data_IF_035876561367
#
_entry.id   IF_035876561367
#
_cell.length_a   1.000
_cell.length_b   1.000
_cell.length_c   1.000
_cell.angle_alpha   90.00
_cell.angle_beta   90.00
_cell.angle_gamma   90.00
#
_symmetry.space_group_name_H-M   'P 1'
#
loop_
_entity.id
_entity.type
_entity.pdbx_description
1 polymer ?
#
# COMPACT_ATOMS: atom_id res chain seq x y z
N UNK A 1 15.29 -10.22 -4.32
CA UNK A 1 14.15 -10.60 -3.80
C UNK A 1 13.52 -9.91 -2.76
N UNK A 2 12.39 -9.36 -2.96
CA UNK A 2 11.58 -8.63 -1.57
C UNK A 2 11.51 -9.14 -0.01
N UNK A 3 11.75 -8.37 0.50
CA UNK A 3 11.69 -9.12 1.91
C UNK A 3 11.26 -8.10 2.85
N UNK A 4 10.05 -8.93 3.92
CA UNK A 4 9.14 -7.79 5.31
C UNK A 4 10.13 -7.61 5.82
N UNK A 5 10.12 -6.32 6.33
CA UNK A 5 10.84 -5.42 7.58
C UNK A 5 9.80 -5.85 8.60
N UNK A 6 9.87 -5.29 10.16
CA UNK A 6 8.82 -5.11 10.66
C UNK A 6 10.04 -4.07 11.66
N UNK A 7 9.15 -2.51 11.60
CA UNK A 7 9.54 -1.81 13.02
C UNK A 7 8.53 -1.44 14.18
N UNK A 8 8.96 -1.42 15.23
CA UNK A 8 8.13 -1.06 16.68
C UNK A 8 8.45 0.72 16.36
N UNK A 9 7.11 1.19 16.67
CA UNK A 9 7.29 2.48 16.21
C UNK A 9 6.36 3.20 17.48
N UNK A 10 6.35 4.18 18.38
CA UNK A 10 5.98 5.09 19.65
C UNK A 10 5.36 5.87 19.13
N UNK A 11 4.33 6.53 19.26
CA UNK A 11 3.56 7.35 19.11
C UNK A 11 2.18 7.70 19.94
N UNK A 12 2.33 8.73 21.04
CA UNK A 12 1.51 9.18 21.38
C UNK A 12 1.28 7.98 22.99
N UNK A 13 2.28 7.52 23.07
CA UNK A 13 2.93 6.86 24.32
C UNK A 13 1.80 5.05 23.88
N UNK A 14 1.65 4.97 22.84
CA UNK A 14 1.08 3.68 22.43
C UNK A 14 2.34 3.36 21.45
N UNK A 15 2.30 1.80 21.45
CA UNK A 15 3.46 1.05 20.78
C UNK A 15 2.82 0.61 19.11
N UNK A 16 3.29 0.39 18.04
CA UNK A 16 2.56 0.31 16.61
C UNK A 16 3.45 -0.37 15.82
N UNK A 17 3.36 -1.98 15.47
CA UNK A 17 4.35 -2.12 14.60
C UNK A 17 3.95 -2.07 12.79
N UNK A 18 5.07 -1.58 12.74
CA UNK A 18 4.72 -1.14 11.16
C UNK A 18 5.59 -1.96 10.16
N UNK A 19 4.90 -2.68 9.35
CA UNK A 19 5.75 -3.33 7.99
C UNK A 19 6.50 -2.29 7.04
N UNK A 20 7.68 -2.69 6.61
CA UNK A 20 8.31 -1.98 5.43
C UNK A 20 8.92 -3.33 4.62
N UNK A 21 8.79 -2.60 3.26
CA UNK A 21 9.63 -3.61 2.44
C UNK A 21 11.28 -3.36 2.22
N UNK A 22 12.22 -4.28 2.48
CA UNK A 22 13.77 -4.37 1.74
C UNK A 22 14.09 -5.01 0.41
N UNK A 23 14.67 -4.79 -0.61
CA UNK A 23 15.28 -5.13 -1.67
C UNK A 23 16.70 -4.74 -2.11
N UNK A 24 17.71 -5.75 -1.66
CA UNK A 24 19.07 -4.97 -2.13
C UNK A 24 19.19 -4.25 -1.09
N UNK A 25 20.06 -2.93 -1.89
CA UNK A 25 19.88 -1.57 -1.07
C UNK A 25 18.69 -1.12 -0.89
N UNK A 26 17.75 -0.73 -1.74
CA UNK A 26 16.08 -0.09 -1.45
C UNK A 26 15.82 -0.81 0.24
N UNK A 27 15.79 0.22 0.53
CA UNK A 27 14.91 0.18 2.07
C UNK A 27 13.43 0.75 2.22
N UNK A 28 12.34 0.42 2.36
CA UNK A 28 10.94 1.53 2.43
C UNK A 28 10.57 0.38 3.77
N UNK A 29 10.47 2.10 4.52
CA UNK A 29 10.14 1.77 6.23
C UNK A 29 8.52 2.17 6.08
N UNK A 30 7.58 1.78 7.05
CA UNK A 30 6.63 2.49 7.45
C UNK A 30 5.45 2.15 6.36
N UNK A 31 5.60 0.95 5.43
CA UNK A 31 4.70 0.90 4.32
C UNK A 31 3.21 0.56 4.80
N UNK A 32 2.80 0.12 6.11
CA UNK A 32 2.15 -0.19 6.65
C UNK A 32 1.55 -1.33 7.73
N UNK A 33 0.58 -0.94 8.29
CA UNK A 33 0.99 -1.91 9.82
C UNK A 33 -0.58 -3.13 9.23
N UNK A 34 -0.58 -3.41 8.51
CA UNK A 34 -1.22 -4.62 7.93
C UNK A 34 -0.09 -5.83 6.83
N UNK A 35 0.04 -6.61 7.81
CA UNK A 35 0.85 -7.70 7.45
C UNK A 35 0.58 -8.68 6.02
N UNK A 36 -0.37 -9.02 6.53
CA UNK A 36 -0.93 -9.47 5.20
C UNK A 36 -1.15 -9.27 3.98
N UNK A 37 -1.81 -8.00 3.87
CA UNK A 37 -1.90 -7.20 2.54
C UNK A 37 -0.48 -7.10 2.31
N UNK A 38 0.76 -6.51 3.19
CA UNK A 38 2.17 -6.56 2.32
C UNK A 38 2.71 -7.64 2.10
N UNK A 39 2.36 -8.92 2.81
CA UNK A 39 3.00 -10.16 2.62
C UNK A 39 2.58 -10.81 0.80
N UNK A 40 1.01 -10.67 0.89
CA UNK A 40 0.23 -10.56 -0.83
C UNK A 40 1.34 -9.93 -1.61
N UNK A 41 1.31 -8.56 -1.45
CA UNK A 41 1.93 -7.42 -2.52
C UNK A 41 3.13 -8.12 -2.15
N UNK A 42 4.33 -8.80 -1.60
CA UNK A 42 5.74 -9.14 -1.75
C UNK A 42 4.97 -10.59 -2.59
N UNK A 43 4.86 -11.35 -2.47
CA UNK A 43 4.36 -12.57 -2.66
C UNK A 43 4.10 -11.95 -4.97
N UNK A 44 3.33 -11.05 -5.14
CA UNK A 44 3.14 -10.47 -6.48
C UNK A 44 4.60 -10.23 -7.05
N UNK A 45 5.47 -9.13 -6.40
CA UNK A 45 6.17 -8.13 -6.29
C UNK A 45 7.29 -9.25 -6.67
N UNK A 46 7.42 -10.34 -5.56
CA UNK A 46 8.45 -11.51 -6.12
C UNK A 46 8.04 -12.63 -7.42
N UNK A 47 7.28 -12.78 -7.45
CA UNK A 47 6.55 -13.16 -9.39
C UNK A 47 6.90 -12.88 -9.92
N UNK A 48 6.16 -11.43 -10.05
CA UNK A 48 6.41 -10.66 -11.36
C UNK A 48 7.76 -10.35 -11.87
N UNK A 49 9.05 -10.30 -10.91
CA UNK A 49 10.18 -9.76 -11.35
C UNK A 49 10.36 -7.97 -10.66
N UNK A 50 9.40 -7.53 -10.04
CA UNK A 50 9.12 -6.07 -10.32
C UNK A 50 10.71 -5.60 -9.84
N UNK A 51 10.97 -4.66 -10.85
CA UNK A 51 12.08 -3.58 -10.56
C UNK A 51 12.17 -2.73 -9.12
N UNK A 52 12.84 -2.82 -8.57
CA UNK A 52 12.93 -1.70 -7.18
C UNK A 52 12.65 -0.25 -7.36
N UNK A 53 12.81 0.25 -8.59
CA UNK A 53 12.27 1.33 -8.98
C UNK A 53 11.28 1.55 -9.11
N UNK A 54 10.35 0.64 -9.62
CA UNK A 54 8.69 0.60 -10.01
C UNK A 54 8.11 0.33 -8.66
N UNK A 55 8.95 -0.03 -7.36
CA UNK A 55 8.19 -0.43 -5.92
C UNK A 55 7.39 1.14 -5.56
N UNK A 56 7.76 1.86 -5.53
CA UNK A 56 7.22 3.12 -5.13
C UNK A 56 5.67 3.48 -5.43
N UNK A 57 5.98 3.58 -6.97
CA UNK A 57 4.52 3.40 -7.91
C UNK A 57 3.61 2.64 -7.17
N UNK A 58 4.42 0.75 -7.37
CA UNK A 58 2.83 -0.10 -7.17
C UNK A 58 2.77 -0.01 -5.52
N UNK A 59 3.46 0.47 -4.97
CA UNK A 59 2.96 0.88 -3.24
C UNK A 59 1.99 1.77 -3.15
N UNK A 60 2.42 2.93 -3.84
CA UNK A 60 1.20 4.12 -4.06
C UNK A 60 0.56 3.70 -4.86
N UNK A 61 0.31 2.69 -5.81
CA UNK A 61 -1.41 2.18 -6.46
C UNK A 61 -1.94 1.31 -5.35
N UNK A 62 -1.12 0.36 -4.62
CA UNK A 62 -1.77 -0.65 -3.66
C UNK A 62 -2.58 0.27 -2.57
N UNK A 63 -1.96 1.08 -2.06
CA UNK A 63 -2.60 1.86 -1.47
C UNK A 63 -3.82 2.86 -1.53
N UNK A 64 -3.74 3.46 -2.86
CA UNK A 64 -4.27 4.61 -3.17
C UNK A 64 -5.42 3.63 -3.91
N UNK A 65 -5.73 2.73 -4.26
CA UNK A 65 -7.03 1.46 -4.54
C UNK A 65 -7.85 1.26 -3.35
N UNK A 66 -9.01 1.92 -3.18
CA UNK A 66 -9.89 2.16 -2.01
C UNK A 66 -9.45 -0.06 -2.30
N UNK A 67 -9.67 -0.79 -1.34
CA UNK A 67 -9.96 -2.49 -1.41
C UNK A 67 -11.41 -2.50 -1.99
N UNK A 68 -12.09 -2.80 -2.77
CA UNK A 68 -13.03 -3.17 -3.28
C UNK A 68 -14.05 -3.36 -1.80
N UNK A 69 -14.43 -1.77 -1.46
CA UNK A 69 -16.01 -1.90 -0.95
C UNK A 69 -17.35 -2.77 -0.81
N UNK A 70 -16.61 -3.39 -0.04
CA UNK A 70 -18.03 -4.29 0.25
C UNK A 70 -19.39 -3.34 1.01
N UNK A 71 -19.69 -2.24 0.19
CA UNK A 71 -21.24 -0.92 0.69
C UNK A 71 -20.39 -0.16 1.66
N UNK A 72 -19.66 0.69 0.56
CA UNK A 72 -20.25 2.53 0.20
C UNK A 72 -20.57 2.83 -0.82
N UNK A 73 -22.05 3.40 -0.45
CA UNK A 73 -22.20 3.75 -2.05
C UNK A 73 -21.74 5.15 -2.10
N UNK A 74 -21.71 5.28 -3.89
CA UNK A 74 -21.02 6.61 -4.59
C UNK A 74 -22.57 7.37 -4.34
N UNK A 75 -22.87 8.63 -3.70
CA UNK A 75 -23.84 9.25 -4.36
C UNK A 75 -23.24 10.02 -5.18
N UNK A 76 -23.81 9.64 -6.49
CA UNK A 76 -23.42 10.71 -7.75
C UNK A 76 -24.22 11.74 -7.95
N UNK A 77 -24.15 12.86 -7.30
CA UNK A 77 -25.17 13.68 -6.92
C UNK A 77 -23.83 15.12 -7.75
N UNK A 78 -24.00 15.10 -8.62
CA UNK A 78 -24.73 16.09 -9.79
C UNK A 78 -24.77 16.82 -10.73
N UNK A 79 -26.34 16.32 -11.54
CA UNK A 79 -25.68 16.80 -12.73
C UNK A 79 -25.38 18.31 -13.85
N UNK A 80 -24.99 18.08 -14.57
CA UNK A 80 -25.08 19.39 -15.23
C UNK A 80 -24.98 18.92 -16.75
N UNK A 81 -26.46 18.96 -17.11
CA UNK A 81 -26.72 19.24 -18.88
C UNK A 81 -25.73 20.26 -19.16
N UNK A 82 -24.71 19.99 -20.52
CA UNK A 82 -24.28 20.93 -21.04
C UNK A 82 -25.25 21.69 -22.23
N UNK A 83 -25.64 23.07 -21.64
CA UNK A 83 -26.10 23.90 -22.50
C UNK A 83 -25.32 24.70 -23.08
N UNK A 84 -25.02 24.74 -24.19
CA UNK A 84 -24.80 26.28 -25.00
C UNK A 84 -24.06 25.61 -26.41
#
# INVERSE_FOLDING_TARGET
MYQMISGTYRLDGRSYTSYGIQCGDTRIEDVTTNRPALAAFLAQCNHGALAPCHLADELEDFFARPAPITGYAVPVEDGLPCAI
#
